data_IF_987688817289
#
_entry.id   IF_987688817289
#
_cell.length_a   1.000
_cell.length_b   1.000
_cell.length_c   1.000
_cell.angle_alpha   90.00
_cell.angle_beta   90.00
_cell.angle_gamma   90.00
#
_symmetry.space_group_name_H-M   'P 1'
#
loop_
_entity.id
_entity.type
_entity.pdbx_description
1 polymer ?
#
# COMPACT_ATOMS: atom_id res chain seq x y z
N UNK A 1 47.66 2.98 47.62
CA UNK A 1 47.30 3.75 46.24
C UNK A 1 47.80 3.60 45.21
N UNK A 2 47.07 3.13 44.39
CA UNK A 2 45.27 3.05 43.76
C UNK A 2 45.17 2.39 42.83
N UNK A 3 44.66 1.45 43.20
CA UNK A 3 44.02 -0.01 42.10
C UNK A 3 42.44 0.54 41.80
N UNK A 4 42.57 0.91 40.37
CA UNK A 4 41.13 1.54 39.74
C UNK A 4 41.28 1.23 38.70
N UNK A 5 41.77 0.41 37.80
CA UNK A 5 41.31 0.50 35.91
C UNK A 5 41.71 -1.26 35.57
N UNK A 6 40.78 -1.85 36.20
CA UNK A 6 40.71 -3.21 35.55
C UNK A 6 39.78 -4.21 36.54
N UNK A 7 38.48 -3.82 36.60
CA UNK A 7 37.17 -4.13 36.94
C UNK A 7 36.02 -3.65 36.63
N UNK A 8 35.36 -3.89 35.57
CA UNK A 8 34.09 -3.62 34.91
C UNK A 8 33.54 -4.83 33.76
N UNK A 9 34.12 -5.87 33.68
CA UNK A 9 33.36 -7.25 33.34
C UNK A 9 33.23 -7.89 34.28
N UNK A 10 31.82 -8.48 34.26
CA UNK A 10 30.73 -9.27 34.37
C UNK A 10 29.65 -8.91 35.92
N UNK A 11 28.55 -9.17 35.59
CA UNK A 11 27.96 -9.75 36.67
C UNK A 11 26.85 -8.75 37.36
N UNK A 12 25.76 -8.42 37.17
CA UNK A 12 24.21 -8.73 37.65
C UNK A 12 23.27 -8.42 36.62
N UNK A 13 22.78 -9.30 35.82
CA UNK A 13 21.97 -10.18 36.15
C UNK A 13 20.43 -10.04 36.74
N UNK A 14 19.99 -9.09 35.95
CA UNK A 14 18.27 -9.00 36.56
C UNK A 14 17.91 -10.19 35.58
N UNK A 15 17.19 -11.08 35.57
CA UNK A 15 15.92 -12.25 35.11
C UNK A 15 15.04 -11.18 35.46
N UNK A 16 14.23 -11.12 34.08
CA UNK A 16 12.92 -10.68 33.64
C UNK A 16 12.55 -11.70 32.99
N UNK A 17 11.43 -12.41 33.19
CA UNK A 17 10.90 -13.76 33.58
C UNK A 17 10.96 -13.83 31.67
N UNK A 18 11.46 -15.01 31.51
CA UNK A 18 10.72 -15.94 30.53
C UNK A 18 9.25 -15.79 30.43
N UNK A 19 8.75 -14.77 29.73
CA UNK A 19 7.05 -15.27 29.52
C UNK A 19 7.47 -15.52 28.06
N UNK A 20 7.35 -17.21 27.88
CA UNK A 20 6.58 -18.04 26.73
C UNK A 20 6.10 -17.19 26.43
N UNK A 21 5.90 -17.06 24.84
CA UNK A 21 4.94 -16.06 23.79
C UNK A 21 3.65 -16.90 24.42
N UNK A 22 2.93 -16.71 24.78
CA UNK A 22 1.26 -17.30 24.64
C UNK A 22 1.65 -17.76 22.89
N UNK A 23 1.45 -19.02 23.00
CA UNK A 23 1.61 -19.85 21.33
C UNK A 23 -0.12 -19.40 21.37
N UNK A 24 0.02 -18.20 20.44
CA UNK A 24 -1.59 -17.70 20.03
C UNK A 24 -2.06 -18.50 18.69
N UNK A 25 -2.89 -19.60 19.04
CA UNK A 25 -3.50 -20.52 18.48
C UNK A 25 -3.76 -19.59 17.03
N UNK A 26 -2.84 -19.47 16.30
CA UNK A 26 -2.64 -18.27 14.85
C UNK A 26 -4.10 -18.63 14.26
N UNK A 27 -5.27 -18.07 14.03
CA UNK A 27 -6.18 -18.19 13.65
C UNK A 27 -6.20 -18.26 11.98
N UNK A 28 -6.09 -18.58 10.90
CA UNK A 28 -6.68 -18.51 9.70
C UNK A 28 -7.61 -17.08 9.37
N UNK A 29 -8.52 -16.35 10.42
CA UNK A 29 -9.10 -15.37 10.16
C UNK A 29 -8.30 -14.07 10.22
N UNK A 30 -7.00 -13.95 10.50
CA UNK A 30 -6.17 -13.00 11.03
C UNK A 30 -5.81 -12.50 9.39
N UNK A 31 -4.91 -13.67 8.82
CA UNK A 31 -5.11 -13.49 7.80
C UNK A 31 -6.16 -12.25 6.53
N UNK A 32 -7.53 -12.71 6.53
CA UNK A 32 -8.78 -12.39 6.27
C UNK A 32 -8.76 -10.81 6.66
N UNK A 33 -8.15 -10.66 7.86
CA UNK A 33 -8.64 -8.83 8.35
C UNK A 33 -6.97 -8.21 7.47
N UNK A 34 -5.82 -9.01 7.56
CA UNK A 34 -5.16 -8.30 6.68
C UNK A 34 -5.19 -8.31 5.26
N UNK A 35 -5.85 -9.28 4.48
CA UNK A 35 -6.31 -9.07 3.23
C UNK A 35 -7.20 -7.89 2.90
N UNK A 36 -8.32 -7.94 4.18
CA UNK A 36 -9.20 -6.88 3.53
C UNK A 36 -8.62 -5.47 3.61
N UNK A 37 -7.59 -5.19 4.49
CA UNK A 37 -6.91 -3.95 5.33
C UNK A 37 -6.15 -3.63 4.02
N UNK A 38 -5.34 -5.00 3.09
CA UNK A 38 -5.02 -4.58 2.08
C UNK A 38 -5.47 -4.43 0.67
N UNK A 39 -6.25 -4.92 0.71
CA UNK A 39 -7.48 -4.58 -0.42
C UNK A 39 -7.98 -3.01 -0.68
N UNK A 40 -8.56 -2.74 0.66
CA UNK A 40 -9.09 -1.43 1.33
C UNK A 40 -7.77 -0.59 1.05
N UNK A 41 -6.39 -0.87 1.11
CA UNK A 41 -5.84 0.51 0.78
C UNK A 41 -5.43 0.69 -0.43
N UNK A 42 -5.68 -0.41 -1.73
CA UNK A 42 -5.37 -0.20 -2.98
C UNK A 42 -6.70 0.21 -3.46
N UNK A 43 -7.55 0.41 -3.39
CA UNK A 43 -9.19 0.75 -3.25
C UNK A 43 -8.67 2.21 -3.11
N UNK A 44 -8.73 2.74 -1.82
CA UNK A 44 -8.70 4.09 -1.44
C UNK A 44 -7.39 4.85 -2.24
N UNK A 45 -5.91 4.56 -2.90
CA UNK A 45 -5.33 5.03 -3.21
C UNK A 45 -5.59 4.95 -4.56
N UNK A 46 -6.80 3.75 -5.55
CA UNK A 46 -7.29 3.88 -6.62
C UNK A 46 -7.99 5.03 -6.98
N UNK A 47 -9.09 5.33 -6.11
CA UNK A 47 -10.02 6.08 -5.74
C UNK A 47 -9.46 7.84 -6.09
N UNK A 48 -8.60 7.77 -4.89
CA UNK A 48 -8.41 9.25 -4.75
C UNK A 48 -7.83 9.82 -6.24
N UNK A 49 -6.68 8.61 -6.85
CA UNK A 49 -6.09 8.93 -8.00
C UNK A 49 -6.80 9.29 -9.30
N UNK A 50 -8.09 8.69 -9.42
CA UNK A 50 -9.52 8.50 -10.20
C UNK A 50 -9.90 9.94 -10.06
N UNK A 51 -10.03 10.41 -8.56
CA UNK A 51 -10.42 12.06 -8.95
C UNK A 51 -9.44 12.85 -9.05
N UNK A 52 -8.08 12.79 -8.87
CA UNK A 52 -7.46 13.72 -9.26
C UNK A 52 -7.16 13.51 -11.08
N UNK A 53 -7.18 11.98 -11.49
CA UNK A 53 -7.31 12.13 -12.86
C UNK A 53 -8.88 12.35 -13.90
N UNK A 54 -9.82 12.82 -13.12
CA UNK A 54 -10.76 13.63 -13.85
C UNK A 54 -10.78 14.87 -13.71
N UNK A 55 -10.55 15.43 -12.55
CA UNK A 55 -9.97 16.85 -12.43
C UNK A 55 -8.55 17.22 -13.47
N UNK A 56 -7.64 16.64 -14.05
CA UNK A 56 -6.56 16.46 -14.48
C UNK A 56 -6.99 16.71 -15.89
N UNK A 57 -8.00 15.53 -16.48
CA UNK A 57 -8.36 15.59 -17.63
C UNK A 57 -10.01 15.32 -17.99
N UNK A 58 -10.32 16.79 -17.71
CA UNK A 58 -12.09 16.90 -17.85
C UNK A 58 -13.03 16.18 -18.97
N UNK A 59 -12.16 16.36 -20.19
CA UNK A 59 -12.64 15.53 -21.22
C UNK A 59 -12.90 14.22 -21.34
N UNK A 60 -12.01 13.18 -20.63
CA UNK A 60 -12.05 12.08 -20.37
C UNK A 60 -13.26 11.38 -20.07
N UNK A 61 -14.15 10.74 -20.19
CA UNK A 61 -15.21 10.20 -19.88
C UNK A 61 -14.86 9.07 -18.94
N UNK A 62 -13.35 8.32 -19.11
CA UNK A 62 -13.43 7.11 -18.39
C UNK A 62 -12.94 7.62 -16.62
N UNK A 63 -12.46 8.53 -16.15
CA UNK A 63 -11.88 8.59 -14.39
C UNK A 63 -13.89 9.00 -14.18
N UNK A 64 -14.49 9.09 -14.38
CA UNK A 64 -15.66 9.53 -13.96
C UNK A 64 -16.34 7.79 -13.83
N UNK A 65 -16.30 6.89 -14.38
CA UNK A 65 -17.20 5.90 -15.12
C UNK A 65 -16.73 4.86 -14.13
N UNK A 66 -14.92 5.34 -14.07
CA UNK A 66 -13.86 4.33 -13.14
C UNK A 66 -14.34 4.50 -11.63
N UNK A 67 -14.27 6.13 -11.29
CA UNK A 67 -14.22 6.49 -10.07
C UNK A 67 -15.73 5.34 -9.39
N UNK A 68 -16.86 5.40 -10.09
CA UNK A 68 -18.33 5.29 -9.34
C UNK A 68 -17.95 3.77 -8.93
N UNK A 69 -17.34 3.09 -9.92
CA UNK A 69 -17.02 1.62 -10.09
C UNK A 69 -16.21 1.22 -8.36
N UNK A 70 -15.18 2.51 -8.66
CA UNK A 70 -13.89 2.32 -7.49
C UNK A 70 -14.67 2.50 -6.28
N UNK A 71 -15.96 3.59 -6.53
CA UNK A 71 -16.18 3.76 -5.11
C UNK A 71 -17.26 2.52 -4.62
N UNK A 72 -17.86 2.23 -5.10
CA UNK A 72 -18.95 0.83 -4.53
C UNK A 72 -18.02 -0.29 -3.83
N UNK A 73 -16.79 -0.36 -4.54
CA UNK A 73 -15.93 -1.30 -4.00
C UNK A 73 -15.12 -1.08 -3.19
N UNK A 74 -15.02 0.14 -2.61
CA UNK A 74 -13.98 0.79 -1.52
C UNK A 74 -15.31 0.56 -0.26
N UNK A 75 -16.11 0.76 -1.05
CA UNK A 75 -17.73 0.61 -0.02
C UNK A 75 -17.66 -0.87 0.78
N UNK A 76 -17.60 -1.89 -0.52
CA UNK A 76 -18.06 -3.05 0.02
C UNK A 76 -16.73 -3.45 0.82
N UNK A 77 -15.37 -3.74 0.59
CA UNK A 77 -14.34 -3.80 1.20
C UNK A 77 -14.25 -2.88 2.78
N UNK A 78 -14.60 -2.16 3.05
CA UNK A 78 -14.71 -1.36 4.16
C UNK A 78 -16.16 -2.15 5.07
N UNK A 79 -16.85 -2.52 4.51
CA UNK A 79 -17.87 -3.86 4.91
C UNK A 79 -17.14 -4.79 5.33
N UNK A 80 -16.45 -5.62 4.24
CA UNK A 80 -15.72 -6.96 4.83
C UNK A 80 -14.99 -7.07 5.76
N UNK A 81 -14.02 -5.45 5.64
CA UNK A 81 -13.02 -5.62 6.51
C UNK A 81 -13.55 -5.19 8.14
N UNK A 82 -14.98 -5.02 8.33
CA UNK A 82 -15.65 -4.28 9.44
C UNK A 82 -15.82 -5.91 10.29
N UNK A 83 -16.03 -6.66 9.32
CA UNK A 83 -16.54 -8.13 9.45
C UNK A 83 -15.60 -9.00 10.20
N UNK A 84 -14.34 -8.73 9.33
CA UNK A 84 -13.43 -9.41 9.79
C UNK A 84 -12.52 -8.79 11.10
N UNK A 85 -12.85 -7.63 11.70
CA UNK A 85 -12.63 -7.45 13.06
C UNK A 85 -12.32 -8.30 14.42
N UNK A 86 -13.17 -9.21 14.12
CA UNK A 86 -14.03 -10.09 15.99
C UNK A 86 -13.33 -11.20 16.34
N UNK A 87 -12.01 -11.12 15.30
CA UNK A 87 -10.50 -12.44 15.55
C UNK A 87 -9.68 -11.37 15.77
N UNK A 88 -9.80 -9.98 16.30
CA UNK A 88 -8.19 -8.89 16.03
C UNK A 88 -8.60 -9.19 17.97
N UNK A 89 -7.38 -9.01 18.34
CA UNK A 89 -7.22 -8.81 19.89
C UNK A 89 -7.65 -7.04 20.41
N UNK A 90 -7.73 -6.56 21.40
CA UNK A 90 -8.32 -5.43 21.33
C UNK A 90 -7.68 -4.09 20.79
N UNK A 91 -6.39 -4.04 21.06
CA UNK A 91 -5.10 -2.87 20.32
C UNK A 91 -5.75 -3.15 19.12
N UNK A 92 -5.50 -4.11 18.47
CA UNK A 92 -5.47 -4.04 16.56
C UNK A 92 -7.13 -3.98 16.38
N UNK A 93 -7.85 -3.86 17.11
CA UNK A 93 -9.32 -3.75 16.30
C UNK A 93 -9.55 -2.51 16.44
N UNK A 94 -9.15 -1.83 17.95
CA UNK A 94 -8.69 -0.26 17.84
C UNK A 94 -8.38 0.31 16.39
N UNK A 95 -7.21 -0.15 16.49
CA UNK A 95 -6.28 0.41 15.46
C UNK A 95 -6.80 0.18 13.99
N UNK A 96 -7.55 -0.77 13.26
CA UNK A 96 -8.15 -1.32 12.22
C UNK A 96 -9.43 -0.33 12.03
N UNK A 97 -9.84 -0.11 13.60
CA UNK A 97 -11.89 0.83 13.63
C UNK A 97 -11.22 2.49 13.25
N UNK A 98 -9.89 2.94 13.62
CA UNK A 98 -9.56 4.19 13.48
C UNK A 98 -9.50 4.23 12.09
N UNK A 99 -8.81 3.27 11.24
CA UNK A 99 -8.50 3.21 9.32
C UNK A 99 -9.45 3.33 9.22
N UNK A 100 -10.62 3.02 9.59
CA UNK A 100 -12.36 2.39 8.95
C UNK A 100 -13.03 4.02 8.77
N UNK A 101 -12.46 5.01 9.87
CA UNK A 101 -13.27 5.88 10.54
C UNK A 101 -12.63 7.19 9.39
N UNK A 102 -10.94 6.98 9.26
CA UNK A 102 -10.82 7.35 8.32
C UNK A 102 -10.61 7.26 6.87
N UNK A 103 -10.94 6.10 6.44
CA UNK A 103 -11.15 5.63 4.88
C UNK A 103 -12.72 6.33 4.55
N UNK A 104 -13.81 6.29 5.66
CA UNK A 104 -14.93 6.75 5.06
C UNK A 104 -15.12 8.27 5.50
N UNK A 105 -14.23 8.91 6.22
CA UNK A 105 -14.05 10.02 5.86
C UNK A 105 -13.71 10.95 4.92
N UNK A 106 -12.43 10.19 4.47
CA UNK A 106 -11.60 10.48 2.52
C UNK A 106 -12.65 10.13 1.78
N UNK A 107 -13.83 8.56 2.03
CA UNK A 107 -14.51 8.28 0.80
C UNK A 107 -15.85 9.54 1.29
N UNK A 108 -15.85 10.00 2.02
CA UNK A 108 -17.15 11.41 1.96
C UNK A 108 -16.45 12.50 1.41
N UNK A 109 -15.07 13.32 1.69
CA UNK A 109 -14.56 14.42 1.55
C UNK A 109 -13.50 14.08 -0.16
N UNK A 110 -13.96 13.06 -1.21
CA UNK A 110 -13.21 13.41 -2.21
C UNK A 110 -13.27 14.04 -3.14
N UNK A 111 -14.35 15.20 -2.99
CA UNK A 111 -14.07 16.59 -3.37
C UNK A 111 -13.71 18.01 -2.79
N UNK A 112 -12.80 17.33 -1.85
CA UNK A 112 -11.66 18.10 -1.17
C UNK A 112 -10.57 19.08 -2.43
N UNK A 113 -10.17 20.32 -2.56
CA UNK A 113 -9.06 20.59 -2.90
C UNK A 113 -7.71 19.20 -3.31
N UNK A 114 -7.11 19.66 -4.70
CA UNK A 114 -6.17 18.49 -4.42
C UNK A 114 -4.92 18.01 -3.86
N UNK A 115 -4.47 19.76 -3.39
CA UNK A 115 -3.33 19.55 -1.99
C UNK A 115 -4.08 18.95 -0.87
N UNK A 116 -5.30 19.25 -0.75
CA UNK A 116 -5.82 18.55 0.98
C UNK A 116 -6.25 17.15 0.81
N UNK A 117 -6.86 16.57 -0.32
CA UNK A 117 -6.86 15.25 -0.91
C UNK A 117 -5.92 14.58 -1.22
N UNK A 118 -4.60 15.03 -1.23
CA UNK A 118 -3.46 14.28 -1.77
C UNK A 118 -3.04 14.00 -0.13
N UNK A 119 -2.36 14.98 0.58
CA UNK A 119 -2.07 14.82 2.34
C UNK A 119 -3.23 14.11 2.88
N UNK A 120 -4.40 14.20 2.95
CA UNK A 120 -5.31 13.18 3.98
C UNK A 120 -5.17 11.68 3.28
N UNK A 121 -4.63 11.57 1.87
CA UNK A 121 -4.45 10.38 1.20
C UNK A 121 -3.33 9.55 1.82
N UNK A 122 -2.53 10.47 1.67
CA UNK A 122 -0.96 9.87 1.89
C UNK A 122 -0.75 10.00 3.60
N UNK A 123 -1.30 10.63 4.46
CA UNK A 123 -1.38 10.42 5.60
C UNK A 123 -2.21 9.04 6.35
N UNK A 124 -3.30 8.87 5.53
CA UNK A 124 -4.11 7.21 5.63
C UNK A 124 -3.48 6.50 5.41
N UNK A 125 -2.74 6.22 3.95
CA UNK A 125 -1.79 5.49 3.36
C UNK A 125 -0.89 4.77 4.34
N UNK A 126 -0.24 5.90 4.70
CA UNK A 126 1.46 5.73 5.74
C UNK A 126 0.53 5.10 7.09
N UNK A 127 -0.37 5.33 7.52
CA UNK A 127 -1.60 4.66 8.45
C UNK A 127 -1.75 3.05 8.54
N UNK A 128 -2.37 3.16 7.59
CA UNK A 128 -2.33 1.76 6.67
C UNK A 128 -1.25 0.74 6.51
N UNK A 129 -0.30 1.34 5.99
CA UNK A 129 0.50 0.84 6.27
C UNK A 129 1.15 0.03 7.22
N UNK A 130 1.44 1.21 8.39
CA UNK A 130 2.01 0.53 9.29
C UNK A 130 0.85 -0.99 10.27
N UNK A 131 -0.46 -0.88 9.84
CA UNK A 131 -1.73 -1.53 10.37
C UNK A 131 -1.07 -3.02 9.78
N UNK A 132 -1.27 -2.86 8.16
CA UNK A 132 -0.80 -4.51 7.41
C UNK A 132 0.28 -4.94 7.77
N UNK A 133 1.22 -4.07 8.22
CA UNK A 133 2.24 -4.92 8.48
C UNK A 133 2.73 -5.18 10.26
N UNK A 134 1.41 -4.63 10.52
CA UNK A 134 1.39 -5.41 12.23
C UNK A 134 0.44 -6.51 12.57
N UNK A 135 -0.65 -6.54 11.32
CA UNK A 135 -1.35 -7.43 10.76
C UNK A 135 -0.44 -8.61 10.11
N UNK A 136 0.86 -8.29 9.47
CA UNK A 136 1.17 -9.51 8.62
C UNK A 136 2.44 -10.28 10.08
N UNK A 137 2.60 -9.79 10.84
CA UNK A 137 3.81 -9.76 11.68
C UNK A 137 2.67 -11.00 12.92
N UNK A 138 1.35 -10.47 12.85
CA UNK A 138 0.32 -11.52 13.96
C UNK A 138 -0.06 -12.84 13.29
N UNK A 139 0.02 -12.98 12.27
CA UNK A 139 -0.83 -14.04 11.29
C UNK A 139 -0.35 -15.21 11.46
N UNK A 140 -1.26 -16.39 11.03
CA UNK A 140 -0.87 -17.59 11.15
C UNK A 140 0.47 -18.30 10.17
N UNK A 141 0.11 -17.75 8.97
CA UNK A 141 1.16 -18.02 7.92
C UNK A 141 1.89 -16.73 7.95
N UNK A 142 3.75 -16.42 8.64
CA UNK A 142 3.69 -14.93 8.16
C UNK A 142 4.86 -14.90 6.89
N UNK A 143 4.74 -16.11 6.44
CA UNK A 143 5.39 -16.07 4.53
C UNK A 143 4.32 -15.47 3.83
N UNK A 144 3.09 -16.22 3.60
CA UNK A 144 1.96 -15.79 3.34
C UNK A 144 1.42 -14.01 3.33
N UNK A 145 1.51 -14.18 4.87
CA UNK A 145 0.81 -12.70 5.56
C UNK A 145 1.67 -11.33 4.51
N UNK A 146 3.49 -11.60 4.86
CA UNK A 146 4.10 -10.96 4.28
C UNK A 146 4.27 -10.46 2.84
N UNK A 147 3.91 -11.63 1.88
CA UNK A 147 3.78 -11.47 0.48
C UNK A 147 2.81 -10.62 0.42
N UNK A 148 1.24 -11.02 1.03
CA UNK A 148 0.40 -10.23 0.45
C UNK A 148 0.22 -8.59 1.31
N UNK A 149 1.35 -8.58 1.98
CA UNK A 149 1.54 -6.70 2.71
C UNK A 149 2.39 -6.32 1.22
N UNK A 150 3.71 -6.95 1.10
CA UNK A 150 4.23 -6.49 -0.02
C UNK A 150 3.82 -6.30 -1.28
N UNK A 151 2.96 -7.26 -1.63
CA UNK A 151 2.11 -6.83 -3.15
C UNK A 151 0.93 -5.83 -3.20
N UNK A 152 0.72 -5.70 -2.20
CA UNK A 152 -0.55 -4.89 -1.49
C UNK A 152 0.55 -3.13 -2.00
N UNK A 153 1.10 -3.15 -0.87
CA UNK A 153 2.47 -2.40 -1.11
C UNK A 153 2.93 -2.04 -2.41
N UNK A 154 2.97 -2.57 -3.01
CA UNK A 154 3.75 -2.35 -4.51
C UNK A 154 2.36 -1.57 -5.65
N UNK A 155 1.40 -2.85 -5.28
CA UNK A 155 0.15 -2.21 -5.92
C UNK A 155 -0.41 -0.54 -5.71
N UNK A 156 -0.24 -0.75 -4.21
CA UNK A 156 -0.43 0.96 -3.57
C UNK A 156 0.37 1.99 -4.50
N UNK A 157 1.66 1.79 -4.19
CA UNK A 157 2.84 2.61 -4.80
C UNK A 157 2.71 2.94 -6.15
N UNK A 158 2.45 2.07 -7.12
CA UNK A 158 2.08 1.68 -8.29
C UNK A 158 1.23 3.61 -8.92
N UNK A 159 0.35 2.92 -7.63
CA UNK A 159 -0.57 4.32 -8.17
C UNK A 159 -0.97 5.24 -7.40
N UNK A 160 0.05 5.28 -6.28
CA UNK A 160 0.48 6.56 -5.90
C UNK A 160 1.27 7.65 -6.49
N UNK A 161 2.16 6.64 -7.68
CA UNK A 161 2.65 7.05 -8.64
C UNK A 161 1.74 8.06 -10.07
N UNK A 162 1.04 7.39 -10.01
CA UNK A 162 -0.37 8.13 -10.86
C UNK A 162 -1.14 9.19 -9.94
N UNK A 163 -1.01 9.00 -8.97
CA UNK A 163 -1.98 10.02 -8.20
C UNK A 163 -1.10 11.16 -7.96
N UNK A 164 0.19 11.00 -7.81
CA UNK A 164 1.60 11.96 -7.78
C UNK A 164 1.33 12.95 -9.10
N UNK A 165 1.33 11.89 -9.69
CA UNK A 165 1.75 12.85 -11.43
C UNK A 165 0.29 13.76 -12.12
N UNK A 166 -1.04 13.21 -11.34
CA UNK A 166 -1.98 14.11 -11.95
C UNK A 166 -2.51 15.29 -10.45
N UNK A 167 -1.52 15.21 -9.64
CA UNK A 167 -1.51 16.20 -8.48
C UNK A 167 -0.67 17.60 -9.33
N UNK A 168 0.51 16.88 -9.78
CA UNK A 168 1.88 17.71 -10.49
C UNK A 168 0.74 18.46 -10.94
N UNK A 169 0.11 17.71 -12.50
CA UNK A 169 0.12 18.56 -13.42
C UNK A 169 -1.28 19.66 -13.05
N UNK A 170 -2.64 19.51 -12.35
CA UNK A 170 -2.93 20.50 -11.66
C UNK A 170 -2.71 21.90 -10.55
N UNK A 171 -1.43 21.02 -10.19
CA UNK A 171 -0.97 22.77 -9.59
C UNK A 171 0.27 22.90 -10.00
N UNK A 172 0.64 22.73 -10.62
CA UNK A 172 1.63 22.85 -11.65
C UNK A 172 2.91 23.22 -10.61
N UNK A 173 2.99 21.87 -9.90
CA UNK A 173 3.97 22.25 -8.65
C UNK A 173 4.98 21.16 -8.79
N UNK A 174 6.12 21.70 -8.97
CA UNK A 174 7.45 21.06 -8.61
C UNK A 174 7.80 20.37 -7.47
N UNK A 175 7.11 20.83 -6.31
CA UNK A 175 7.29 19.88 -5.27
C UNK A 175 6.76 18.52 -5.44
N UNK A 176 6.21 18.07 -6.26
CA UNK A 176 5.60 16.67 -6.10
C UNK A 176 7.01 15.89 -6.89
N UNK A 177 7.84 16.57 -7.23
CA UNK A 177 9.19 15.36 -7.86
C UNK A 177 9.90 14.87 -6.57
N UNK A 178 10.03 15.13 -5.38
CA UNK A 178 10.69 14.29 -4.49
C UNK A 178 9.69 13.14 -4.36
N UNK A 179 8.42 13.33 -3.57
CA UNK A 179 7.77 12.36 -3.29
C UNK A 179 7.50 11.57 -4.62
N UNK A 180 7.47 12.10 -5.67
CA UNK A 180 7.21 11.49 -7.33
C UNK A 180 8.03 10.38 -7.24
N UNK A 181 9.68 10.74 -7.06
CA UNK A 181 10.99 10.29 -7.36
C UNK A 181 11.21 9.02 -6.02
N UNK A 182 10.41 9.60 -4.90
CA UNK A 182 10.39 8.36 -3.60
C UNK A 182 9.86 7.17 -4.30
N UNK A 183 8.58 8.03 -4.63
CA UNK A 183 7.60 6.42 -5.15
C UNK A 183 8.05 5.21 -6.29
N UNK A 184 8.69 6.24 -6.73
CA UNK A 184 9.65 4.71 -8.21
C UNK A 184 10.34 4.56 -7.12
N UNK A 185 11.51 4.81 -5.95
CA UNK A 185 12.19 4.07 -5.61
C UNK A 185 11.63 2.63 -4.94
N UNK A 186 10.48 3.22 -4.13
CA UNK A 186 10.04 2.28 -3.56
C UNK A 186 8.98 1.61 -4.27
N UNK A 187 8.53 1.51 -5.06
CA UNK A 187 7.79 0.33 -6.03
C UNK A 187 8.86 -0.68 -6.37
N UNK A 188 10.08 -0.07 -6.90
CA UNK A 188 11.44 -0.86 -7.91
C UNK A 188 11.99 -1.48 -6.59
N UNK A 189 11.71 -1.34 -5.36
CA UNK A 189 12.49 -1.85 -3.97
C UNK A 189 11.35 -2.93 -3.80
N UNK A 190 10.14 -2.59 -3.64
CA UNK A 190 9.15 -3.76 -3.43
C UNK A 190 8.98 -4.44 -4.19
N UNK A 191 8.95 -4.64 -5.78
CA UNK A 191 9.19 -5.76 -6.85
C UNK A 191 10.45 -6.35 -6.58
N UNK A 192 11.87 -5.69 -6.71
CA UNK A 192 12.90 -6.43 -5.99
C UNK A 192 12.64 -7.72 -4.69
N UNK A 193 12.10 -7.15 -4.04
CA UNK A 193 12.08 -8.18 -2.77
C UNK A 193 11.22 -8.85 -2.81
N UNK A 194 9.83 -8.93 -3.76
CA UNK A 194 8.66 -9.65 -3.86
C UNK A 194 9.74 -10.71 -4.91
N UNK A 195 10.31 -10.31 -5.83
CA UNK A 195 11.20 -11.19 -6.84
C UNK A 195 12.14 -12.49 -5.79
N UNK A 196 12.23 -11.62 -4.48
CA UNK A 196 13.53 -12.92 -4.28
C UNK A 196 12.60 -13.80 -3.38
N UNK A 197 11.21 -13.94 -3.28
CA UNK A 197 10.57 -15.07 -2.81
C UNK A 197 10.12 -15.99 -3.94
N UNK A 198 10.22 -17.50 -3.08
CA UNK A 198 9.62 -18.24 -3.90
C UNK A 198 8.74 -18.16 -4.30
N UNK A 199 8.13 -18.29 -5.27
CA UNK A 199 6.63 -18.22 -6.25
C UNK A 199 6.80 -19.19 -7.30
N UNK A 200 5.30 -19.72 -7.53
CA UNK A 200 5.09 -20.67 -8.34
C UNK A 200 5.31 -19.82 -9.61
N UNK A 201 4.79 -21.01 -10.78
CA UNK A 201 5.66 -20.71 -12.26
C UNK A 201 4.68 -19.67 -12.82
N UNK A 202 3.18 -19.99 -12.23
CA UNK A 202 2.41 -18.62 -12.91
C UNK A 202 2.66 -16.99 -11.96
N UNK A 203 2.65 -17.29 -11.22
CA UNK A 203 2.85 -16.27 -10.09
C UNK A 203 4.18 -15.64 -10.74
N UNK A 204 5.58 -16.34 -10.94
CA UNK A 204 6.96 -15.86 -11.66
C UNK A 204 6.29 -14.79 -13.00
N UNK A 205 5.47 -15.77 -13.89
CA UNK A 205 5.65 -14.94 -14.69
C UNK A 205 4.58 -13.96 -14.53
N UNK A 206 3.70 -13.09 -13.83
CA UNK A 206 2.85 -12.02 -13.58
C UNK A 206 3.39 -11.25 -13.24
N UNK A 207 4.88 -11.52 -12.36
CA UNK A 207 5.53 -10.58 -11.60
C UNK A 207 6.72 -9.98 -12.77
N UNK A 208 6.86 -11.07 -13.70
CA UNK A 208 7.92 -10.51 -14.68
C UNK A 208 6.70 -9.58 -15.91
N UNK A 209 5.71 -9.61 -15.94
CA UNK A 209 5.04 -8.62 -16.73
C UNK A 209 4.95 -7.60 -16.25
N UNK A 210 4.31 -7.16 -14.48
CA UNK A 210 4.17 -6.11 -13.84
C UNK A 210 5.76 -5.31 -13.95
N UNK A 211 6.86 -6.39 -14.06
CA UNK A 211 8.15 -5.81 -14.35
C UNK A 211 8.31 -5.43 -15.59
N UNK A 212 8.18 -5.40 -16.25
CA UNK A 212 8.08 -5.49 -17.88
C UNK A 212 7.17 -4.37 -18.17
N UNK A 213 5.84 -4.23 -17.35
CA UNK A 213 5.30 -3.05 -17.44
C UNK A 213 5.94 -1.48 -16.95
N UNK A 214 6.65 -1.92 -16.06
CA UNK A 214 7.00 -1.09 -15.01
C UNK A 214 8.37 -0.42 -15.67
N UNK A 215 9.30 -1.12 -16.56
CA UNK A 215 10.59 -0.35 -17.01
C UNK A 215 9.60 -0.05 -18.03
N UNK A 216 8.89 -0.05 -19.04
CA UNK A 216 8.61 0.42 -19.82
C UNK A 216 7.34 2.17 -19.53
N UNK A 217 6.98 1.93 -18.51
CA UNK A 217 6.38 3.05 -17.57
C UNK A 217 7.07 4.14 -17.28
N UNK A 218 8.52 3.88 -16.37
CA UNK A 218 9.37 4.47 -15.97
C UNK A 218 10.46 5.29 -17.33
N UNK A 219 10.53 4.52 -18.31
CA UNK A 219 11.05 5.37 -19.46
C UNK A 219 10.07 6.07 -19.86
N UNK A 220 8.79 6.41 -20.00
CA UNK A 220 7.93 7.67 -20.21
C UNK A 220 8.09 8.73 -18.96
N UNK A 221 8.67 9.10 -17.98
CA UNK A 221 8.35 9.65 -16.97
C UNK A 221 10.11 10.63 -17.04
N UNK A 222 10.22 11.47 -16.74
CA UNK A 222 11.64 12.33 -16.13
C UNK A 222 12.33 11.78 -14.84
N UNK A 223 13.59 12.06 -14.76
CA UNK A 223 14.51 11.54 -13.78
C UNK A 223 13.27 11.70 -12.25
N UNK A 224 12.44 13.10 -12.03
CA UNK A 224 12.09 13.29 -11.31
C UNK A 224 10.80 12.65 -10.94
N UNK A 225 10.28 11.58 -11.57
CA UNK A 225 9.15 10.61 -11.82
C UNK A 225 8.06 11.45 -11.97
N UNK A 226 8.05 12.94 -12.61
CA UNK A 226 7.08 13.13 -13.44
C UNK A 226 7.12 12.93 -14.77
N UNK A 227 5.71 12.99 -15.27
CA UNK A 227 5.70 13.23 -17.23
C UNK A 227 6.13 13.89 -17.68
N UNK A 228 7.44 13.87 -18.36
CA UNK A 228 7.73 14.91 -19.64
C UNK A 228 6.98 15.96 -20.06
N UNK A 229 5.99 15.49 -20.59
CA UNK A 229 4.71 16.08 -21.35
C UNK A 229 2.99 15.41 -20.97
N UNK A 230 2.27 16.53 -20.83
CA UNK A 230 1.29 16.84 -20.07
C UNK A 230 -0.01 15.45 -21.42
N UNK A 231 0.62 15.10 -22.52
CA UNK A 231 -0.53 14.21 -23.20
C UNK A 231 -0.13 12.80 -22.84
N UNK A 232 1.36 12.10 -22.10
CA UNK A 232 1.69 11.20 -21.43
C UNK A 232 0.56 11.07 -20.25
N UNK A 233 0.25 12.15 -19.86
CA UNK A 233 -0.97 11.69 -18.69
C UNK A 233 -2.06 10.44 -18.86
N UNK A 234 -2.41 9.85 -20.02
CA UNK A 234 -3.85 9.24 -20.40
C UNK A 234 -3.08 7.51 -20.08
N UNK A 235 -1.43 7.52 -20.74
CA UNK A 235 -0.76 6.09 -20.49
C UNK A 235 -0.52 6.06 -18.80
N UNK A 236 0.39 7.10 -18.06
CA UNK A 236 0.34 6.78 -16.60
C UNK A 236 -1.20 6.54 -16.18
N UNK A 237 -2.19 7.08 -16.35
CA UNK A 237 -3.99 6.56 -16.22
C UNK A 237 -3.75 5.10 -16.04
N UNK A 238 -3.32 4.71 -17.41
CA UNK A 238 -4.39 3.28 -17.45
C UNK A 238 -2.93 2.40 -16.89
N UNK A 239 -1.32 2.81 -17.01
CA UNK A 239 -0.09 1.74 -16.83
C UNK A 239 -0.33 1.88 -15.12
N UNK A 240 -0.72 2.64 -14.69
CA UNK A 240 -0.40 2.40 -13.05
C UNK A 240 -1.64 1.62 -12.60
N UNK A 241 -2.74 1.81 -13.17
CA UNK A 241 -3.65 0.84 -12.84
C UNK A 241 -3.80 -0.36 -13.00
N UNK A 242 -3.20 -0.69 -14.77
CA UNK A 242 -2.79 -2.35 -15.17
C UNK A 242 -1.94 -2.75 -14.15
N UNK A 243 -0.95 -2.46 -13.41
CA UNK A 243 0.37 -2.99 -12.21
C UNK A 243 -0.59 -3.00 -11.63
N UNK A 244 -1.18 -2.47 -10.74
CA UNK A 244 -2.16 -2.51 -9.72
C UNK A 244 -2.94 -3.95 -9.30
N UNK A 245 -3.37 -3.60 -10.98
CA UNK A 245 -4.23 -4.92 -11.09
C UNK A 245 -3.97 -5.80 -11.14
N UNK A 246 -2.65 -6.38 -11.78
CA UNK A 246 -1.48 -7.20 -11.88
C UNK A 246 -1.47 -7.63 -11.02
N UNK A 247 -0.80 -6.82 -9.87
CA UNK A 247 -0.10 -7.16 -8.51
C UNK A 247 -1.59 -7.89 -7.15
N UNK A 248 -2.61 -6.95 -7.88
CA UNK A 248 -4.14 -7.48 -6.89
C UNK A 248 -4.35 -9.31 -7.33
N UNK A 249 -4.07 -9.27 -8.46
CA UNK A 249 -4.17 -10.72 -9.36
C UNK A 249 -3.62 -11.53 -8.56
N UNK A 250 -2.04 -11.54 -8.97
CA UNK A 250 -1.44 -12.16 -8.03
C UNK A 250 -1.38 -12.37 -6.92
N UNK A 251 -1.47 -11.45 -5.81
CA UNK A 251 -2.22 -11.52 -4.37
C UNK A 251 -3.46 -12.28 -4.45
N UNK A 252 -4.48 -12.15 -5.11
CA UNK A 252 -5.83 -13.23 -4.83
C UNK A 252 -5.31 -14.98 -4.90
N UNK A 253 -4.35 -15.35 -6.71
CA UNK A 253 -4.11 -16.34 -6.40
C UNK A 253 -3.08 -17.21 -5.20
N UNK A 254 -2.12 -16.08 -4.64
CA UNK A 254 -1.55 -16.65 -3.54
C UNK A 254 -2.64 -16.90 -2.11
N UNK A 255 -4.04 -16.31 -2.05
CA UNK A 255 -4.63 -16.88 -1.33
C UNK A 255 -5.72 -18.29 -1.65
N UNK A 256 -5.60 -18.57 -2.61
CA UNK A 256 -6.12 -19.58 -2.93
C UNK A 256 -5.04 -20.89 -3.92
N UNK A 257 -4.36 -20.67 -3.52
CA UNK A 257 -3.10 -22.03 -3.60
C UNK A 257 -3.13 -22.27 -2.36
#
# INVERSE_FOLDING_TARGET
>A
MDTSRLSRRAVLALTVLAGTPPSLCASPRRVTALWSCTQLRVCLERLVKLELERRALPHSPRPGQELAKERLRTEQRLVELSGALTDLGTRRRQQVNRLLEEAEDLLQRLALPADALLGRSEALAARMGFVTLALSTEAADPDLAQQLDLLSRAGSTALRVGKLNFAAYQQRSAEMAVPASQALVEFQTALNVIGQHTLSAGATHELAQAQTQWVLFRASLGVNGLVKSADRLGDVATTTDRIAQSLGQLAIRLTQA
#
